data_IF_244827177250
#
_entry.id   IF_244827177250
#
_cell.length_a   1.000
_cell.length_b   1.000
_cell.length_c   1.000
_cell.angle_alpha   90.00
_cell.angle_beta   90.00
_cell.angle_gamma   90.00
#
_symmetry.space_group_name_H-M   'P 1'
#
loop_
_entity.id
_entity.type
_entity.pdbx_description
1 polymer ?
#
# COMPACT_ATOMS: atom_id res chain seq x y z
N UNK A 1 20.68 -41.08 -43.15
CA UNK A 1 20.02 -39.99 -43.15
C UNK A 1 19.57 -39.39 -42.20
N UNK A 2 20.06 -39.87 -40.56
CA UNK A 2 19.62 -39.39 -39.42
C UNK A 2 21.00 -38.13 -38.64
N UNK A 3 21.51 -38.46 -39.37
CA UNK A 3 22.94 -37.61 -39.02
C UNK A 3 22.45 -36.11 -39.00
N UNK A 4 22.16 -35.49 -40.64
CA UNK A 4 21.60 -34.06 -40.99
C UNK A 4 20.47 -33.80 -39.70
N UNK A 5 19.49 -34.48 -39.92
CA UNK A 5 18.07 -34.62 -39.04
C UNK A 5 18.85 -33.94 -37.19
N UNK A 6 19.50 -34.75 -37.03
CA UNK A 6 20.56 -34.31 -35.72
C UNK A 6 20.96 -32.80 -35.42
N UNK A 7 21.65 -32.61 -36.07
CA UNK A 7 22.63 -31.39 -36.29
C UNK A 7 21.62 -30.28 -36.78
N UNK A 8 20.60 -30.64 -37.51
CA UNK A 8 19.69 -29.65 -37.42
C UNK A 8 18.94 -29.48 -35.92
N UNK A 9 18.69 -30.41 -35.69
CA UNK A 9 17.84 -30.25 -34.14
C UNK A 9 19.17 -29.45 -33.35
N UNK A 10 20.27 -30.20 -32.85
CA UNK A 10 20.63 -29.70 -32.13
C UNK A 10 20.73 -27.60 -32.13
N UNK A 11 21.19 -27.52 -33.53
CA UNK A 11 21.02 -26.10 -34.21
C UNK A 11 20.10 -25.24 -33.49
N UNK A 12 18.71 -25.64 -33.55
CA UNK A 12 17.27 -24.96 -33.31
C UNK A 12 17.04 -25.10 -31.55
N UNK A 13 17.99 -26.23 -31.11
CA UNK A 13 17.95 -26.18 -29.85
C UNK A 13 19.02 -24.89 -29.07
N UNK A 14 19.66 -24.65 -29.39
CA UNK A 14 20.93 -23.77 -29.59
C UNK A 14 20.74 -22.24 -29.40
N UNK A 15 19.64 -22.17 -31.03
CA UNK A 15 18.83 -21.03 -31.14
C UNK A 15 17.95 -20.84 -29.92
N UNK A 16 16.99 -21.96 -29.52
CA UNK A 16 16.31 -21.33 -28.41
C UNK A 16 16.67 -21.31 -27.54
N UNK A 17 17.92 -21.59 -26.86
CA UNK A 17 18.67 -21.35 -25.44
C UNK A 17 19.15 -19.88 -25.86
N UNK A 18 19.25 -19.57 -27.10
CA UNK A 18 20.13 -18.36 -26.91
C UNK A 18 19.29 -16.88 -26.95
N UNK A 19 18.21 -17.78 -27.40
CA UNK A 19 17.31 -16.56 -27.62
C UNK A 19 16.32 -15.95 -26.46
N UNK A 20 16.01 -18.05 -25.44
CA UNK A 20 15.83 -17.53 -23.71
C UNK A 20 16.59 -16.43 -23.48
N UNK A 21 17.84 -16.68 -23.44
CA UNK A 21 19.27 -15.79 -22.12
C UNK A 21 18.87 -14.53 -23.01
N UNK A 22 18.59 -14.11 -24.36
CA UNK A 22 18.48 -12.75 -25.04
C UNK A 22 17.41 -12.15 -24.39
N UNK A 23 15.70 -13.11 -24.24
CA UNK A 23 14.99 -12.20 -23.76
C UNK A 23 14.35 -12.10 -22.64
N UNK A 24 15.22 -13.09 -21.50
CA UNK A 24 15.62 -12.85 -20.31
C UNK A 24 16.25 -11.80 -19.49
N UNK A 25 17.07 -10.97 -20.75
CA UNK A 25 18.45 -10.55 -20.41
C UNK A 25 17.74 -8.68 -21.50
N UNK A 26 16.77 -8.79 -22.00
CA UNK A 26 16.04 -7.91 -22.33
C UNK A 26 14.84 -7.45 -22.10
N UNK A 27 14.70 -6.16 -21.60
CA UNK A 27 13.34 -6.12 -21.46
C UNK A 27 13.05 -4.86 -22.32
N UNK A 28 12.24 -5.92 -23.53
CA UNK A 28 11.50 -4.95 -24.89
C UNK A 28 10.81 -3.76 -24.45
N UNK A 29 10.26 -3.74 -23.02
CA UNK A 29 8.73 -2.74 -22.70
C UNK A 29 9.57 -1.85 -22.50
N UNK A 30 11.13 -1.64 -22.52
CA UNK A 30 11.46 -0.07 -22.06
C UNK A 30 11.91 0.71 -22.93
N UNK A 31 11.09 -0.05 -24.23
CA UNK A 31 11.72 0.38 -25.90
C UNK A 31 10.32 1.14 -25.99
N UNK A 32 9.33 0.66 -25.57
CA UNK A 32 8.18 0.92 -26.05
C UNK A 32 7.23 2.03 -25.08
N UNK A 33 7.57 2.33 -23.98
CA UNK A 33 7.32 3.29 -23.26
C UNK A 33 8.37 4.01 -22.94
N UNK A 34 8.45 5.40 -23.49
CA UNK A 34 9.24 6.57 -23.26
C UNK A 34 9.20 7.27 -21.74
N UNK A 35 9.80 6.90 -21.46
CA UNK A 35 10.50 7.35 -19.95
C UNK A 35 9.93 8.75 -20.25
N UNK A 36 9.06 9.67 -19.43
CA UNK A 36 9.29 11.04 -19.11
C UNK A 36 10.51 11.95 -18.75
N UNK A 37 11.80 11.34 -19.40
CA UNK A 37 13.09 11.86 -18.67
C UNK A 37 12.94 13.30 -18.77
N UNK A 38 11.99 13.99 -18.80
CA UNK A 38 11.83 15.41 -18.78
C UNK A 38 11.66 16.26 -18.03
N UNK A 39 11.98 15.51 -16.75
CA UNK A 39 11.46 16.50 -15.12
C UNK A 39 13.01 16.57 -14.43
N UNK A 40 14.01 16.18 -14.86
CA UNK A 40 15.33 16.08 -13.72
C UNK A 40 15.95 17.46 -14.30
N UNK A 41 15.33 18.16 -13.80
CA UNK A 41 15.80 19.62 -13.27
C UNK A 41 15.32 20.48 -12.12
N UNK A 42 14.32 19.74 -11.37
CA UNK A 42 13.87 20.99 -10.54
C UNK A 42 15.32 20.73 -8.35
N UNK A 43 15.53 22.22 -8.84
CA UNK A 43 16.24 21.67 -7.27
C UNK A 43 15.68 21.76 -6.58
N UNK A 44 15.40 20.96 -5.42
CA UNK A 44 14.64 20.69 -4.25
C UNK A 44 15.59 21.97 -3.41
N UNK A 45 14.72 23.01 -3.08
CA UNK A 45 15.37 23.81 -2.00
C UNK A 45 14.32 23.67 -1.30
N UNK A 46 14.67 23.63 -0.25
CA UNK A 46 13.29 23.55 1.14
C UNK A 46 12.82 25.07 1.50
N UNK A 47 12.36 25.11 0.99
CA UNK A 47 11.72 26.50 1.20
C UNK A 47 11.01 26.29 2.43
N UNK A 48 11.30 26.70 3.94
CA UNK A 48 11.14 27.41 4.72
C UNK A 48 9.86 28.73 4.08
N UNK A 49 9.08 28.66 3.66
CA UNK A 49 8.14 29.37 3.91
C UNK A 49 7.22 29.65 4.89
N UNK A 50 7.49 31.05 5.45
CA UNK A 50 6.08 31.18 6.46
C UNK A 50 4.59 30.79 6.23
N UNK A 51 4.35 30.16 6.41
CA UNK A 51 2.64 30.04 6.34
C UNK A 51 1.77 30.77 6.04
N UNK A 52 1.76 31.26 4.78
CA UNK A 52 0.03 31.60 4.28
C UNK A 52 -0.68 30.51 4.43
N UNK A 53 -2.23 30.66 5.24
CA UNK A 53 -2.76 29.36 5.59
C UNK A 53 -3.34 28.66 3.73
N UNK A 54 -2.65 27.51 4.15
CA UNK A 54 -2.48 26.69 2.57
C UNK A 54 -4.15 26.47 2.21
N UNK A 55 -4.10 26.78 1.26
CA UNK A 55 -5.34 26.35 0.92
C UNK A 55 -5.22 25.13 0.59
N UNK A 56 -6.45 24.80 1.06
CA UNK A 56 -6.73 22.75 1.34
C UNK A 56 -6.97 21.98 -0.29
N UNK A 57 -6.08 21.25 -0.51
CA UNK A 57 -6.39 19.98 -2.06
C UNK A 57 -7.64 19.96 -1.89
N UNK A 58 -8.11 20.24 -3.46
CA UNK A 58 -9.58 19.95 -3.39
C UNK A 58 -9.40 18.53 -4.19
N UNK A 59 -10.15 17.75 -3.54
CA UNK A 59 -9.92 16.41 -3.88
C UNK A 59 -11.58 15.74 -4.19
N UNK A 60 -11.49 15.17 -5.34
CA UNK A 60 -12.89 13.94 -5.59
C UNK A 60 -12.82 12.82 -5.39
N UNK A 61 -13.61 12.50 -4.23
CA UNK A 61 -13.58 10.91 -3.86
C UNK A 61 -14.55 10.34 -4.48
N UNK A 62 -14.21 9.41 -5.21
CA UNK A 62 -15.29 8.32 -6.29
C UNK A 62 -16.47 7.63 -5.07
N UNK A 63 -17.72 8.24 -6.01
CA UNK A 63 -19.25 7.40 -5.49
C UNK A 63 -18.91 5.60 -5.64
N UNK A 64 -17.79 5.06 -5.33
CA UNK A 64 -17.82 3.88 -5.07
C UNK A 64 -19.13 3.12 -4.35
N UNK A 65 -19.37 1.73 -4.68
CA UNK A 65 -20.14 0.97 -4.10
C UNK A 65 -19.72 0.56 -2.51
N UNK A 66 -20.88 0.14 -1.95
CA UNK A 66 -20.17 -0.43 -0.98
C UNK A 66 -19.22 -1.21 -0.55
N UNK A 67 -19.59 -2.43 -1.56
CA UNK A 67 -18.37 -3.99 -1.89
C UNK A 67 -17.56 -3.35 -1.88
N UNK A 68 -17.13 -2.24 -2.24
CA UNK A 68 -15.64 -1.47 -2.59
C UNK A 68 -14.78 -1.24 -1.14
N UNK A 69 -15.56 -1.00 -0.19
CA UNK A 69 -15.24 -0.51 1.15
C UNK A 69 -15.67 -1.00 2.12
N UNK A 70 -16.31 0.16 3.08
CA UNK A 70 -17.01 -0.15 4.28
C UNK A 70 -18.13 -1.56 4.28
N UNK A 71 -18.69 -2.18 3.14
CA UNK A 71 -19.17 -3.33 3.32
C UNK A 71 -17.95 -4.37 3.49
N UNK A 72 -16.90 -4.52 3.04
CA UNK A 72 -16.38 -5.43 3.72
C UNK A 72 -15.96 -4.93 5.22
N UNK A 73 -16.15 -4.10 5.75
CA UNK A 73 -16.06 -3.74 7.48
C UNK A 73 -17.03 -4.51 8.32
N UNK A 74 -18.27 -4.49 7.88
CA UNK A 74 -19.26 -6.09 7.89
C UNK A 74 -19.27 -6.77 8.00
N UNK A 75 -19.14 -7.25 9.50
CA UNK A 75 -19.36 -8.78 9.15
C UNK A 75 -21.11 -9.49 8.64
N UNK A 76 -22.14 -8.80 9.19
CA UNK A 76 -22.96 -9.20 8.83
C UNK A 76 -23.28 -10.19 7.20
N UNK A 77 -23.55 -11.70 7.19
CA UNK A 77 -23.67 -11.88 5.84
C UNK A 77 -25.43 -11.47 5.11
N UNK A 78 -25.06 -10.51 4.37
CA UNK A 78 -26.44 -9.51 3.38
C UNK A 78 -25.50 -8.91 2.71
N UNK A 79 -25.69 -8.92 1.50
CA UNK A 79 -25.25 -7.80 0.56
C UNK A 79 -25.70 -6.66 1.24
N UNK A 80 -25.29 -5.60 1.80
CA UNK A 80 -25.91 -4.24 1.83
C UNK A 80 -25.89 -3.85 0.31
N UNK A 81 -26.47 -2.77 0.25
CA UNK A 81 -27.29 -2.53 -0.61
C UNK A 81 -26.26 -1.26 -1.11
N UNK A 82 -25.51 -1.63 -2.68
CA UNK A 82 -24.70 -0.87 -3.17
C UNK A 82 -24.34 0.28 -3.30
N UNK A 83 -25.26 1.17 -2.50
CA UNK A 83 -25.18 2.81 -2.36
C UNK A 83 -24.15 3.12 -1.67
N UNK A 84 -23.05 4.32 -2.68
CA UNK A 84 -21.78 5.04 -2.07
C UNK A 84 -22.31 5.64 -0.69
N UNK A 85 -21.16 5.96 0.09
CA UNK A 85 -21.18 6.37 1.16
C UNK A 85 -20.95 8.08 1.00
N UNK A 86 -21.73 8.49 1.85
CA UNK A 86 -21.89 9.75 0.90
C UNK A 86 -21.55 11.04 2.62
N UNK A 87 -21.78 10.63 3.57
CA UNK A 87 -21.53 11.20 4.95
C UNK A 87 -20.74 10.67 6.06
N UNK A 88 -20.30 11.05 6.65
CA UNK A 88 -19.51 10.45 7.97
C UNK A 88 -20.06 9.64 8.66
N UNK A 89 -21.42 10.14 9.38
CA UNK A 89 -22.23 9.48 9.99
C UNK A 89 -22.57 7.90 9.48
N UNK A 90 -21.90 7.79 8.18
CA UNK A 90 -22.84 6.46 7.76
C UNK A 90 -21.25 5.78 7.63
N UNK A 91 -20.51 6.19 8.36
CA UNK A 91 -18.86 5.35 8.46
C UNK A 91 -18.96 4.30 9.53
N UNK A 92 -19.00 2.98 9.62
CA UNK A 92 -18.76 1.77 10.70
C UNK A 92 -17.65 2.57 11.78
N UNK A 93 -17.53 2.95 12.84
CA UNK A 93 -16.30 3.02 14.12
C UNK A 93 -15.46 1.90 13.42
N UNK A 94 -14.07 2.11 13.48
CA UNK A 94 -13.31 1.50 13.31
C UNK A 94 -12.59 0.30 14.53
N UNK A 95 -12.88 -0.93 13.78
CA UNK A 95 -13.05 -2.02 14.81
C UNK A 95 -11.92 -2.29 15.84
N UNK A 96 -12.17 -2.12 16.95
CA UNK A 96 -10.90 -1.86 18.24
C UNK A 96 -10.04 -3.34 18.19
N UNK A 97 -10.19 -4.30 17.92
CA UNK A 97 -9.63 -5.74 17.59
C UNK A 97 -9.66 -6.50 16.56
N UNK A 98 -8.76 -6.53 15.61
CA UNK A 98 -9.12 -6.95 14.27
C UNK A 98 -7.28 -7.68 13.79
N UNK A 99 -6.58 -7.64 14.64
CA UNK A 99 -5.45 -8.26 14.46
C UNK A 99 -4.49 -7.14 13.26
N UNK A 100 -4.18 -8.10 12.25
CA UNK A 100 -3.58 -7.67 11.31
C UNK A 100 -4.29 -6.56 10.09
N UNK A 101 -5.52 -7.05 10.25
CA UNK A 101 -6.15 -5.83 9.72
C UNK A 101 -6.47 -4.61 10.23
N UNK A 102 -6.01 -4.17 11.22
CA UNK A 102 -5.70 -3.19 11.86
C UNK A 102 -4.49 -1.95 11.12
N UNK A 103 -3.28 -3.42 10.32
CA UNK A 103 -2.14 -2.43 9.88
C UNK A 103 -2.45 -1.96 8.87
N UNK A 104 -3.07 -1.61 8.06
CA UNK A 104 -3.75 -1.52 6.55
C UNK A 104 -4.69 -0.45 6.54
N UNK A 105 -5.24 0.06 7.87
CA UNK A 105 -5.97 1.09 7.79
C UNK A 105 -6.66 2.30 7.47
N UNK A 106 -5.31 2.25 6.43
CA UNK A 106 -5.06 3.75 5.96
C UNK A 106 -6.16 4.29 4.74
N UNK A 107 -6.37 3.02 4.08
CA UNK A 107 -7.68 3.40 2.97
C UNK A 107 -8.86 4.21 3.66
N UNK A 108 -9.64 3.89 4.65
CA UNK A 108 -10.46 4.05 5.74
C UNK A 108 -10.47 5.49 6.54
N UNK A 109 -9.31 5.93 7.08
CA UNK A 109 -8.91 7.11 7.10
C UNK A 109 -8.68 8.20 6.45
N UNK A 110 -8.58 7.82 5.07
CA UNK A 110 -8.53 8.84 4.30
C UNK A 110 -9.68 9.02 3.83
N UNK A 111 -10.55 7.91 3.64
CA UNK A 111 -12.20 8.19 3.57
C UNK A 111 -12.90 8.92 4.66
N UNK A 112 -12.76 8.45 5.68
CA UNK A 112 -13.35 9.58 7.10
C UNK A 112 -13.04 10.84 6.67
N UNK A 113 -11.44 10.89 6.35
CA UNK A 113 -10.86 12.73 6.43
C UNK A 113 -11.68 13.17 5.37
N UNK A 114 -11.95 12.62 4.19
CA UNK A 114 -12.88 13.74 3.12
C UNK A 114 -14.50 13.43 3.35
N UNK A 115 -14.82 12.52 4.41
CA UNK A 115 -16.27 12.39 4.97
C UNK A 115 -16.61 13.31 5.54
N UNK A 116 -16.03 13.50 7.07
CA UNK A 116 -16.21 14.12 7.96
C UNK A 116 -16.10 15.81 7.92
N UNK A 117 -17.14 16.62 7.95
CA UNK A 117 -17.14 17.82 7.94
C UNK A 117 -16.27 18.40 9.07
N UNK A 118 -15.12 19.68 8.57
CA UNK A 118 -14.37 20.12 9.66
C UNK A 118 -15.04 20.92 10.58
N UNK A 119 -14.42 20.43 11.89
CA UNK A 119 -14.87 22.01 12.99
C UNK A 119 -14.66 23.55 12.39
N UNK A 120 -15.83 24.01 13.25
CA UNK A 120 -15.69 25.52 13.10
C UNK A 120 -13.91 25.76 13.26
N UNK A 121 -13.13 26.26 12.30
CA UNK A 121 -11.95 26.44 12.68
C UNK A 121 -10.65 25.57 12.88
N UNK A 122 -10.78 24.39 12.09
CA UNK A 122 -9.79 23.81 12.00
C UNK A 122 -9.17 23.21 10.37
N UNK A 123 -8.06 24.34 10.58
CA UNK A 123 -7.44 24.31 9.08
C UNK A 123 -7.23 22.85 8.56
N UNK A 124 -7.56 22.50 7.27
CA UNK A 124 -7.48 21.31 6.64
C UNK A 124 -6.66 21.11 5.51
N UNK A 125 -5.86 19.81 5.28
CA UNK A 125 -4.82 19.45 4.65
C UNK A 125 -5.35 19.52 3.37
N UNK A 126 -6.72 18.66 3.20
CA UNK A 126 -7.64 18.25 2.28
C UNK A 126 -8.73 18.68 1.96
N UNK A 127 -10.28 18.87 1.45
CA UNK A 127 -11.54 19.15 1.24
C UNK A 127 -12.23 18.20 0.41
N UNK A 128 -13.04 17.31 0.64
CA UNK A 128 -13.93 17.30 -0.04
C UNK A 128 -14.56 18.01 -1.12
N UNK A 129 -14.20 17.81 -2.59
CA UNK A 129 -15.03 18.66 -3.36
C UNK A 129 -16.48 17.36 -4.00
N UNK A 130 -17.31 18.14 -4.65
CA UNK A 130 -18.45 17.17 -4.96
C UNK A 130 -18.67 17.39 -6.39
N UNK A 131 -18.01 18.42 -6.95
CA UNK A 131 -17.76 18.92 -8.28
C UNK A 131 -16.03 18.16 -8.48
N UNK A 132 -16.40 17.26 -9.58
CA UNK A 132 -14.94 16.69 -10.03
C UNK A 132 -14.19 17.94 -11.43
N UNK A 133 -14.82 18.75 -11.78
CA UNK A 133 -13.99 19.71 -12.68
C UNK A 133 -13.51 20.27 -11.76
N UNK A 134 -13.71 20.94 -10.60
CA UNK A 134 -12.55 21.75 -9.34
C UNK A 134 -11.69 20.74 -8.68
N UNK A 135 -11.81 19.53 -9.01
CA UNK A 135 -10.61 18.55 -8.32
C UNK A 135 -9.47 19.00 -9.20
N UNK A 136 -8.32 18.78 -7.61
CA UNK A 136 -7.09 18.68 -7.91
C UNK A 136 -6.31 17.69 -7.96
N UNK A 137 -7.16 16.06 -7.41
CA UNK A 137 -6.66 14.91 -6.92
C UNK A 137 -7.85 13.85 -7.12
N UNK A 138 -8.15 12.72 -6.93
CA UNK A 138 -9.59 11.88 -7.53
C UNK A 138 -8.65 10.89 -6.47
N UNK A 139 -9.53 10.88 -5.12
CA UNK A 139 -9.44 9.58 -4.26
C UNK A 139 -10.45 8.32 -4.74
N UNK A 140 -9.83 7.14 -5.09
CA UNK A 140 -10.12 6.39 -5.04
C UNK A 140 -10.63 5.17 -3.69
N UNK A 141 -11.68 5.50 -3.10
CA UNK A 141 -11.94 4.50 -1.97
C UNK A 141 -12.36 3.11 -2.11
N UNK A 142 -11.06 2.51 -2.48
CA UNK A 142 -11.09 1.29 -3.05
C UNK A 142 -10.54 0.38 -1.59
N UNK A 143 -10.90 0.25 -0.67
CA UNK A 143 -10.32 -0.77 0.52
C UNK A 143 -9.15 -1.84 -0.15
N UNK A 144 -8.02 -1.83 -0.94
CA UNK A 144 -7.84 -3.36 -1.80
C UNK A 144 -7.03 -3.85 -0.35
N UNK A 145 -6.56 -3.63 1.04
CA UNK A 145 -5.93 -3.94 1.46
C UNK A 145 -6.82 -5.02 2.13
N UNK A 146 -7.93 -4.39 2.67
CA UNK A 146 -9.53 -5.06 3.90
C UNK A 146 -9.83 -6.41 2.43
N UNK A 147 -9.90 -6.11 1.10
CA UNK A 147 -10.24 -6.70 -0.05
C UNK A 147 -9.31 -8.06 0.34
N UNK A 148 -7.92 -8.21 0.50
CA UNK A 148 -7.07 -8.84 0.65
C UNK A 148 -6.78 -9.41 1.70
N UNK A 149 -7.27 -8.96 3.08
CA UNK A 149 -7.09 -9.94 3.80
C UNK A 149 -8.44 -10.25 4.53
N UNK A 150 -9.77 -10.16 3.66
CA UNK A 150 -10.68 -10.28 3.86
C UNK A 150 -11.15 -11.69 2.81
N UNK A 151 -10.82 -11.75 1.29
CA UNK A 151 -10.77 -12.28 0.68
C UNK A 151 -9.86 -13.59 0.14
N UNK A 152 -8.62 -12.73 0.37
CA UNK A 152 -7.20 -13.47 -0.26
C UNK A 152 -6.36 -14.10 0.89
N UNK A 153 -7.06 -15.02 1.77
CA UNK A 153 -6.29 -15.86 2.66
C UNK A 153 -5.20 -16.73 2.50
N UNK A 154 -5.37 -17.19 1.36
CA UNK A 154 -4.60 -18.44 1.08
C UNK A 154 -4.29 -18.16 -0.42
N UNK A 155 -4.83 -17.09 -1.20
CA UNK A 155 -4.73 -16.90 -2.89
C UNK A 155 -4.99 -18.24 -3.68
N UNK A 156 -5.54 -19.48 -3.59
CA UNK A 156 -5.88 -20.65 -3.80
C UNK A 156 -7.28 -20.94 -3.53
N UNK A 157 -7.88 -19.99 -2.57
CA UNK A 157 -9.35 -20.41 -1.93
C UNK A 157 -10.21 -19.61 -2.82
N UNK A 158 -11.30 -20.30 -3.05
CA UNK A 158 -12.48 -19.60 -4.38
C UNK A 158 -12.58 -18.23 -3.71
N UNK A 159 -12.61 -17.64 -2.60
CA UNK A 159 -12.66 -17.11 -2.14
C UNK A 159 -12.00 -15.30 -2.51
N UNK A 160 -10.74 -15.96 -2.83
CA UNK A 160 -9.52 -15.01 -3.29
C UNK A 160 -10.32 -14.27 -5.09
N UNK A 161 -11.22 -15.15 -5.57
CA UNK A 161 -11.91 -15.03 -6.67
C UNK A 161 -12.54 -13.75 -6.46
N UNK A 162 -13.39 -13.58 -5.46
CA UNK A 162 -14.07 -12.05 -5.15
C UNK A 162 -13.20 -10.80 -4.92
N UNK A 163 -12.11 -11.41 -4.33
CA UNK A 163 -10.80 -10.20 -4.31
C UNK A 163 -10.46 -9.67 -5.75
N UNK A 164 -10.29 -10.55 -6.81
CA UNK A 164 -10.04 -11.04 -8.25
C UNK A 164 -11.31 -9.72 -9.05
N UNK A 165 -12.61 -10.22 -8.48
CA UNK A 165 -13.95 -9.65 -9.18
C UNK A 165 -14.01 -8.27 -9.10
N UNK A 166 -13.47 -7.78 -7.52
CA UNK A 166 -13.66 -6.39 -7.13
C UNK A 166 -12.56 -5.47 -7.79
N UNK A 167 -11.44 -6.45 -8.07
CA UNK A 167 -10.52 -5.59 -8.86
C UNK A 167 -10.68 -5.79 -10.46
N UNK A 168 -11.61 -6.12 -10.88
CA UNK A 168 -11.92 -6.01 -12.24
C UNK A 168 -13.53 -5.41 -12.69
N UNK A 169 -14.49 -5.20 -11.80
CA UNK A 169 -15.35 -4.33 -11.11
C UNK A 169 -14.65 -2.99 -11.11
N UNK A 170 -13.62 -2.73 -10.42
CA UNK A 170 -12.73 -1.32 -9.88
C UNK A 170 -12.13 -0.81 -11.20
N UNK A 171 -11.74 -1.39 -12.15
CA UNK A 171 -10.69 -1.13 -13.31
C UNK A 171 -11.77 -0.99 -14.38
N UNK A 172 -13.03 -1.69 -14.33
CA UNK A 172 -13.91 -1.63 -15.47
C UNK A 172 -14.73 0.14 -15.18
N UNK A 173 -15.13 0.35 -13.94
CA UNK A 173 -15.59 1.54 -13.41
C UNK A 173 -14.88 2.73 -13.12
N UNK A 174 -13.48 2.39 -13.30
CA UNK A 174 -12.40 3.35 -13.37
C UNK A 174 -12.12 3.96 -14.81
N UNK A 175 -12.00 3.06 -15.79
CA UNK A 175 -11.94 2.98 -17.72
C UNK A 175 -12.90 3.82 -17.99
N UNK A 176 -14.37 3.64 -17.26
CA UNK A 176 -15.79 4.07 -17.89
C UNK A 176 -15.81 6.07 -17.70
N UNK A 177 -14.62 6.32 -16.56
CA UNK A 177 -15.18 7.39 -16.12
C UNK A 177 -14.01 8.82 -16.65
N UNK A 178 -14.09 9.12 -17.64
CA UNK A 178 -13.55 10.44 -18.21
C UNK A 178 -12.85 11.14 -17.32
N UNK A 179 -13.15 11.33 -15.92
CA UNK A 179 -11.68 11.70 -15.04
C UNK A 179 -10.59 10.84 -15.29
N UNK A 180 -10.96 9.56 -15.32
CA UNK A 180 -9.74 8.36 -15.86
C UNK A 180 -9.15 8.69 -17.24
N UNK A 181 -9.93 8.85 -17.73
CA UNK A 181 -9.60 8.32 -19.59
C UNK A 181 -8.84 9.94 -19.19
N UNK A 182 -8.94 10.76 -19.25
CA UNK A 182 -7.92 12.31 -19.44
C UNK A 182 -6.76 12.11 -18.96
N UNK A 183 -6.71 11.33 -18.00
CA UNK A 183 -5.01 11.47 -17.09
C UNK A 183 -4.51 10.16 -17.00
N UNK A 184 -5.05 9.13 -18.14
CA UNK A 184 -4.84 7.50 -17.41
C UNK A 184 -4.44 7.45 -16.28
N UNK A 185 -5.17 8.01 -15.17
CA UNK A 185 -5.03 7.61 -13.57
C UNK A 185 -4.10 8.68 -12.81
N UNK A 186 -3.47 9.08 -13.33
CA UNK A 186 -1.66 10.18 -12.61
C UNK A 186 -2.45 10.86 -11.87
N UNK A 187 -3.56 11.69 -11.59
CA UNK A 187 -4.21 12.07 -10.48
C UNK A 187 -5.02 11.12 -9.93
N UNK A 188 -5.26 10.27 -9.61
CA UNK A 188 -5.80 8.99 -9.41
C UNK A 188 -5.00 8.98 -8.00
N UNK A 189 -5.00 9.06 -6.29
CA UNK A 189 -4.97 8.27 -5.20
C UNK A 189 -5.74 6.92 -4.83
N UNK A 190 -4.60 5.78 -4.97
CA UNK A 190 -4.99 4.22 -4.68
C UNK A 190 -4.22 3.94 -2.93
N UNK A 191 -5.30 3.33 -2.00
CA UNK A 191 -4.49 3.01 -1.05
C UNK A 191 -3.88 1.71 -1.63
N UNK A 192 -2.67 1.12 -1.33
CA UNK A 192 -2.36 -0.23 -1.76
C UNK A 192 -1.10 -0.82 -0.78
N UNK A 193 -1.70 -0.49 0.82
CA UNK A 193 -0.34 -0.71 1.91
C UNK A 193 -0.24 -2.06 2.34
N UNK A 194 -1.36 -2.87 2.34
CA UNK A 194 -0.96 -4.31 1.86
C UNK A 194 -0.20 -4.70 0.81
N UNK A 195 1.06 -5.38 1.33
CA UNK A 195 1.61 -6.09 0.15
C UNK A 195 1.39 -6.89 -1.15
N UNK A 196 0.16 -7.21 -0.57
CA UNK A 196 -0.59 -8.10 -1.77
C UNK A 196 -2.25 -7.47 -2.68
N UNK A 197 -2.26 -6.76 -2.06
CA UNK A 197 -3.60 -5.86 -2.27
C UNK A 197 -2.94 -5.09 -3.50
N UNK A 198 -4.55 -5.22 -4.51
CA UNK A 198 -4.79 -5.34 -5.96
C UNK A 198 -3.78 -6.20 -6.74
N UNK A 199 -3.30 -7.14 -6.10
CA UNK A 199 -2.22 -8.09 -6.87
C UNK A 199 -2.08 -8.88 -8.35
N UNK A 200 -3.57 -8.64 -8.44
CA UNK A 200 -3.69 -9.10 -10.19
C UNK A 200 -3.63 -7.97 -11.13
N UNK A 201 -4.16 -6.79 -10.97
CA UNK A 201 -4.79 -6.17 -11.57
C UNK A 201 -3.45 -4.76 -11.78
N UNK A 202 -2.96 -4.60 -10.63
CA UNK A 202 -1.62 -3.26 -10.30
C UNK A 202 -1.59 -2.63 -10.93
N UNK A 203 -0.57 -3.40 -12.72
CA UNK A 203 0.08 -3.06 -13.44
C UNK A 203 -1.07 -1.94 -14.32
N UNK A 204 -2.45 -2.38 -14.15
CA UNK A 204 -3.45 -1.39 -14.84
C UNK A 204 -3.42 0.14 -13.99
N UNK A 205 -2.59 0.34 -12.93
CA UNK A 205 -3.35 1.09 -11.81
C UNK A 205 -2.11 1.61 -11.99
N UNK A 206 -0.64 2.11 -12.42
CA UNK A 206 0.30 2.25 -12.19
C UNK A 206 1.05 3.41 -12.47
N UNK A 207 0.26 4.08 -13.17
CA UNK A 207 -0.29 5.52 -13.52
C UNK A 207 -0.50 6.41 -12.10
N UNK A 208 -0.98 5.38 -11.53
CA UNK A 208 -2.00 6.12 -9.97
C UNK A 208 -1.07 6.69 -8.99
N UNK A 209 -1.21 7.66 -8.17
CA UNK A 209 -0.56 8.22 -7.07
C UNK A 209 -0.87 6.78 -6.31
N UNK A 210 -0.14 6.14 -5.96
CA UNK A 210 -0.45 4.45 -4.82
C UNK A 210 0.06 5.10 -3.73
N UNK A 211 -0.52 4.74 -2.33
CA UNK A 211 -0.37 4.70 -0.67
C UNK A 211 0.20 3.74 -0.68
N UNK A 212 1.50 3.36 -0.36
CA UNK A 212 1.92 2.03 0.06
C UNK A 212 3.06 2.31 1.66
N UNK A 213 2.82 0.93 2.06
CA UNK A 213 3.44 0.78 3.66
C UNK A 213 5.22 1.37 3.00
N UNK A 214 5.60 0.37 2.07
CA UNK A 214 6.92 0.44 1.82
C UNK A 214 7.40 0.28 0.62
N UNK A 215 8.78 0.53 -0.16
CA UNK A 215 8.90 0.14 -1.65
C UNK A 215 9.31 -1.43 -1.35
N UNK A 216 9.86 -2.36 -0.54
CA UNK A 216 10.84 -3.04 -0.18
C UNK A 216 10.03 -4.56 -1.32
N UNK A 217 8.41 -3.99 -1.20
CA UNK A 217 7.71 -5.13 -1.92
C UNK A 217 7.26 -5.06 -3.10
N UNK A 218 7.25 -3.65 -3.65
CA UNK A 218 6.54 -3.65 -5.05
C UNK A 218 7.88 -3.48 -5.80
N UNK A 219 8.08 -3.85 -7.19
CA UNK A 219 9.22 -3.85 -8.04
C UNK A 219 9.37 -2.03 -8.25
N UNK A 220 10.20 -1.34 -8.60
CA UNK A 220 10.47 -0.42 -8.78
C UNK A 220 10.03 0.22 -10.21
N UNK A 221 9.63 -0.69 -11.07
CA UNK A 221 8.49 0.03 -11.83
C UNK A 221 7.19 0.08 -11.79
N UNK A 222 7.00 -0.41 -10.27
CA UNK A 222 5.67 -0.12 -10.22
C UNK A 222 5.22 0.88 -9.15
N UNK A 223 6.40 0.98 -8.35
CA UNK A 223 6.57 1.64 -7.18
C UNK A 223 7.72 2.64 -7.09
N UNK A 224 7.69 3.93 -6.70
CA UNK A 224 8.62 4.55 -6.62
C UNK A 224 8.32 6.10 -5.78
N UNK A 225 10.11 6.27 -5.31
CA UNK A 225 9.40 7.80 -4.04
C UNK A 225 9.04 8.96 -5.16
N UNK A 226 9.43 9.28 -6.51
CA UNK A 226 8.88 10.10 -7.02
C UNK A 226 7.79 10.64 -7.70
N UNK A 227 6.91 9.43 -7.53
CA UNK A 227 5.45 9.24 -7.59
C UNK A 227 4.43 9.29 -6.55
N UNK A 228 4.86 7.68 -5.67
CA UNK A 228 3.86 7.42 -4.58
C UNK A 228 4.34 7.90 -3.37
N UNK A 229 3.48 7.64 -2.26
CA UNK A 229 3.47 8.06 -0.74
C UNK A 229 3.46 7.12 0.30
N UNK A 230 4.75 6.98 1.27
CA UNK A 230 4.41 5.76 1.78
C UNK A 230 3.80 5.98 3.19
N UNK A 231 2.87 5.57 3.71
CA UNK A 231 2.11 5.53 4.56
C UNK A 231 2.48 4.68 5.86
N UNK A 232 2.54 5.22 6.98
CA UNK A 232 3.12 4.18 7.99
C UNK A 232 2.02 3.13 8.39
N UNK A 233 1.88 2.40 9.22
CA UNK A 233 1.00 0.81 9.76
C UNK A 233 0.53 1.51 11.12
N UNK A 234 -0.14 1.24 11.32
CA UNK A 234 -1.15 1.91 12.78
C UNK A 234 0.27 1.08 13.73
N UNK A 235 0.57 2.23 14.73
CA UNK A 235 1.15 1.60 16.19
C UNK A 235 0.89 0.67 16.56
N UNK A 236 1.50 -0.56 16.43
CA UNK A 236 1.29 -1.47 17.78
C UNK A 236 1.49 -1.33 19.07
N UNK A 237 2.25 -0.31 19.54
CA UNK A 237 2.53 0.30 20.43
C UNK A 237 1.38 1.32 21.09
N UNK A 238 1.08 1.68 22.15
CA UNK A 238 0.35 2.91 22.74
C UNK A 238 1.35 3.58 22.57
N UNK A 239 0.61 5.12 22.09
CA UNK A 239 1.42 6.16 22.36
C UNK A 239 1.65 6.99 23.78
N UNK A 240 3.14 6.81 23.90
CA UNK A 240 3.63 7.34 25.51
C UNK A 240 3.63 9.01 25.27
N UNK A 241 2.44 9.47 26.20
CA UNK A 241 1.58 10.85 26.20
C UNK A 241 2.50 11.34 27.25
N UNK A 242 3.15 10.49 28.29
CA UNK A 242 3.45 10.95 29.56
C UNK A 242 4.38 9.83 30.35
N UNK A 243 5.48 10.64 31.16
CA UNK A 243 6.48 10.09 31.53
C UNK A 243 6.07 9.00 32.96
N UNK A 244 6.53 8.03 32.79
CA UNK A 244 6.71 7.50 34.21
C UNK A 244 7.32 7.87 35.43
N UNK A 245 6.58 7.80 35.88
CA UNK A 245 7.25 9.05 37.21
C UNK A 245 7.97 8.02 37.95
N UNK A 246 7.93 6.12 37.91
CA UNK A 246 8.52 5.30 38.71
C UNK A 246 9.98 5.15 38.10
N UNK A 247 9.56 5.03 36.75
CA UNK A 247 11.12 4.65 35.95
C UNK A 247 10.76 6.11 34.41
N UNK A 248 11.36 7.56 35.31
CA UNK A 248 11.31 8.85 33.95
C UNK A 248 12.33 8.57 32.94
N UNK A 249 12.56 9.41 32.02
CA UNK A 249 12.95 9.48 30.97
C UNK A 249 14.85 9.41 31.37
N UNK A 250 14.89 10.83 32.05
CA UNK A 250 16.12 10.75 32.72
C UNK A 250 17.33 9.34 33.02
N UNK A 251 16.43 8.37 34.06
CA UNK A 251 17.01 7.31 34.71
C UNK A 251 17.12 6.25 33.65
N UNK A 252 16.29 6.36 32.64
CA UNK A 252 16.59 5.36 31.44
C UNK A 252 17.53 5.10 30.80
N UNK A 253 18.75 3.99 30.96
CA UNK A 253 19.68 3.85 30.01
C UNK A 253 20.14 3.22 29.32
N UNK A 254 19.20 2.57 28.48
CA UNK A 254 18.66 1.82 27.49
C UNK A 254 18.41 2.92 26.34
N UNK A 255 19.75 2.67 24.85
CA UNK A 255 19.71 4.12 24.25
C UNK A 255 18.88 2.85 22.93
N UNK A 256 18.63 2.00 22.82
CA UNK A 256 18.25 0.96 21.61
C UNK A 256 18.16 -0.55 22.27
N UNK A 257 16.27 -0.90 21.71
CA UNK A 257 15.88 -1.99 22.02
C UNK A 257 15.47 -2.38 21.28
N UNK A 258 15.73 -3.45 20.47
CA UNK A 258 15.36 -4.13 19.24
C UNK A 258 14.71 -5.79 20.08
N UNK A 259 13.41 -5.75 19.22
CA UNK A 259 12.76 -7.20 20.31
C UNK A 259 11.83 -7.27 18.65
N UNK A 260 11.85 -9.07 18.42
CA UNK A 260 11.50 -9.45 17.34
C UNK A 260 12.27 -10.66 16.77
N UNK A 261 11.93 -11.38 15.69
CA UNK A 261 12.77 -12.32 14.94
C UNK A 261 14.14 -11.85 14.37
N UNK A 262 14.85 -12.08 14.54
CA UNK A 262 16.12 -11.56 13.90
C UNK A 262 16.72 -12.88 12.91
N UNK A 263 16.75 -13.66 12.73
CA UNK A 263 16.67 -14.89 11.90
C UNK A 263 15.52 -15.01 10.85
N UNK A 264 15.18 -14.33 9.58
CA UNK A 264 14.15 -14.18 8.81
C UNK A 264 15.32 -14.69 7.53
N UNK A 265 14.41 -15.73 7.13
CA UNK A 265 14.93 -16.36 5.10
C UNK A 265 15.21 -15.32 4.29
N UNK A 266 16.09 -14.73 3.89
CA UNK A 266 16.34 -13.17 3.20
C UNK A 266 16.20 -12.05 2.97
N UNK A 267 15.18 -11.83 4.42
CA UNK A 267 15.23 -10.32 4.24
C UNK A 267 15.98 -10.10 5.65
N UNK A 268 16.88 -10.73 6.58
CA UNK A 268 17.10 -10.53 7.85
C UNK A 268 18.29 -9.58 7.89
N UNK A 269 19.12 -9.37 6.43
CA UNK A 269 20.46 -8.87 6.38
C UNK A 269 20.47 -7.40 6.99
N UNK A 270 19.79 -6.91 6.77
CA UNK A 270 20.06 -5.41 7.34
C UNK A 270 19.83 -5.49 8.78
N UNK A 271 19.33 -6.24 9.81
CA UNK A 271 18.95 -6.71 10.67
C UNK A 271 20.08 -7.26 11.77
N UNK A 272 20.71 -8.08 10.77
CA UNK A 272 21.97 -8.62 11.14
C UNK A 272 22.76 -8.20 11.15
N UNK A 273 22.97 -7.21 10.08
CA UNK A 273 24.37 -6.59 10.12
C UNK A 273 23.91 -5.27 11.48
N UNK A 274 23.18 -4.59 11.73
CA UNK A 274 22.69 -4.34 12.77
C UNK A 274 22.74 -4.80 14.37
N UNK A 275 22.37 -5.84 14.44
CA UNK A 275 23.18 -6.87 15.48
C UNK A 275 24.76 -7.04 15.82
N UNK A 276 25.37 -7.55 14.69
CA UNK A 276 26.71 -7.41 14.61
C UNK A 276 27.38 -5.99 15.01
N UNK A 277 27.03 -4.82 14.15
CA UNK A 277 27.73 -3.62 14.64
C UNK A 277 27.26 -2.65 16.25
N UNK A 278 26.11 -3.56 16.72
CA UNK A 278 25.68 -3.18 18.39
C UNK A 278 26.23 -3.89 18.82
N UNK A 279 26.59 -4.67 18.93
CA UNK A 279 27.24 -6.01 19.49
C UNK A 279 28.34 -5.58 20.95
N UNK A 280 27.79 -5.46 21.50
CA UNK A 280 29.01 -5.40 23.18
C UNK A 280 28.72 -3.83 23.47
N UNK A 281 27.39 -3.04 23.11
CA UNK A 281 26.82 -2.21 23.67
C UNK A 281 26.28 -2.12 24.73
N UNK A 282 26.66 -1.71 26.38
CA UNK A 282 25.86 -2.15 27.16
C UNK A 282 24.60 -1.44 27.29
N UNK A 283 24.51 -0.19 26.59
CA UNK A 283 22.75 0.07 26.56
C UNK A 283 22.35 0.13 25.39
N UNK A 284 22.56 -1.28 24.23
CA UNK A 284 21.87 -1.77 23.64
C UNK A 284 21.61 -3.08 23.82
N UNK A 285 20.05 -3.43 23.77
CA UNK A 285 19.18 -4.76 24.00
C UNK A 285 18.55 -5.31 23.42
N UNK A 286 18.98 -6.59 23.04
CA UNK A 286 18.33 -7.50 21.87
C UNK A 286 17.70 -8.18 22.40
N UNK A 287 16.07 -8.51 22.01
CA UNK A 287 14.90 -9.82 22.76
C UNK A 287 14.98 -9.98 21.64
N UNK A 288 15.65 -11.55 20.90
CA UNK A 288 14.84 -12.77 20.24
C UNK A 288 13.52 -12.77 20.66
N UNK A 289 12.36 -12.77 19.60
CA UNK A 289 11.29 -13.19 19.99
C UNK A 289 10.83 -14.20 18.00
N UNK A 290 10.13 -14.81 18.61
CA UNK A 290 9.26 -15.96 17.99
C UNK A 290 7.95 -15.60 17.65
N UNK A 291 7.01 -15.65 16.71
CA UNK A 291 5.78 -15.30 16.65
C UNK A 291 5.32 -16.99 17.13
N UNK A 292 4.91 -16.94 18.73
CA UNK A 292 4.29 -18.14 19.09
C UNK A 292 2.82 -18.73 18.20
N UNK A 293 2.54 -19.86 18.74
CA UNK A 293 1.33 -20.17 17.75
C UNK A 293 -0.18 -19.87 18.29
N UNK A 294 0.42 -19.47 19.89
CA UNK A 294 -0.47 -18.72 20.58
C UNK A 294 -0.98 -17.55 20.05
N UNK A 295 0.38 -16.72 19.89
CA UNK A 295 0.37 -14.88 19.26
C UNK A 295 -0.52 -14.72 17.66
N UNK A 296 -0.26 -16.30 16.80
CA UNK A 296 -0.28 -15.99 15.69
C UNK A 296 -1.93 -16.23 15.75
N UNK A 297 -2.58 -17.37 16.58
CA UNK A 297 -3.86 -17.73 16.88
C UNK A 297 -4.80 -16.35 17.25
N UNK A 298 -4.67 -15.65 18.20
CA UNK A 298 -4.79 -14.80 19.58
C UNK A 298 -5.19 -13.81 17.84
N UNK A 299 -4.17 -13.55 17.17
CA UNK A 299 -4.16 -12.80 15.91
C UNK A 299 -5.31 -12.96 14.56
N UNK A 300 -5.66 -14.38 14.79
CA UNK A 300 -6.27 -15.21 13.59
C UNK A 300 -7.76 -15.25 14.01
N UNK A 301 -7.68 -15.76 15.27
CA UNK A 301 -9.28 -16.02 15.80
C UNK A 301 -9.92 -14.44 16.70
N UNK A 302 -9.86 -13.81 16.28
CA UNK A 302 -10.16 -12.23 16.75
C UNK A 302 -10.54 -11.62 15.21
#
# INVERSE_FOLDING_TARGET
MYGKAIVSLAFIILLLISFSLFIGTVDIRSYFFASPDGAHNLPCTPTHTQSSPSVPLKVYMYDLPRRFNIGMMQWKKGGGDDTPVRTAEELPRWPVNVGVRKQHSVEYWLMASLLGSGGEGEEREAVRVLDPEIAEAYFVPFFSSLSFNTHGRNMTDPETEKDRQLQVDLIDFLQNSKYWQRSGGRDHVIPMTHPNAFRFLRQLVNASILIVADFGRYPKSLSTLSKDVVSPYVHNVDSFKDDDLLDPFESRKTLLFFRGNTVRKDKGKVRAKLEKILAGYDDVRYERSSPTAEAIQAVSSE
#
